data_IF_375969433472
#
_entry.id   IF_375969433472
#
_cell.length_a   1.000
_cell.length_b   1.000
_cell.length_c   1.000
_cell.angle_alpha   90.00
_cell.angle_beta   90.00
_cell.angle_gamma   90.00
#
_symmetry.space_group_name_H-M   'P 1'
#
loop_
_entity.id
_entity.type
_entity.pdbx_description
1 polymer ?
#
# COMPACT_ATOMS: atom_id res chain seq x y z
N UNK A 1 40.58 53.76 -27.86
CA UNK A 1 38.78 53.41 -27.42
C UNK A 1 38.73 51.41 -26.99
N UNK A 2 38.99 52.05 -25.36
CA UNK A 2 39.11 50.46 -25.24
C UNK A 2 37.57 50.22 -24.18
N UNK A 3 37.67 49.01 -23.98
CA UNK A 3 36.84 48.39 -22.46
C UNK A 3 35.23 48.08 -22.73
N UNK A 4 35.25 46.67 -22.69
CA UNK A 4 34.11 45.85 -22.19
C UNK A 4 33.18 45.98 -21.77
N UNK A 5 32.04 45.17 -21.49
CA UNK A 5 31.02 44.28 -21.07
C UNK A 5 29.61 44.93 -20.95
N UNK A 6 28.41 44.27 -20.95
CA UNK A 6 28.64 43.66 -20.49
C UNK A 6 26.35 43.10 -19.74
N UNK A 7 26.00 41.88 -20.10
CA UNK A 7 24.96 41.98 -19.47
C UNK A 7 23.36 41.75 -20.54
N UNK A 8 22.56 41.04 -20.59
CA UNK A 8 21.18 40.99 -20.33
C UNK A 8 20.54 40.13 -21.43
N UNK A 9 20.38 38.73 -21.33
CA UNK A 9 19.93 37.72 -21.61
C UNK A 9 18.23 37.32 -20.66
N UNK A 10 17.24 38.15 -21.12
CA UNK A 10 16.05 38.10 -19.94
C UNK A 10 15.50 36.53 -20.21
N UNK A 11 16.18 35.58 -19.60
CA UNK A 11 15.21 34.36 -19.06
C UNK A 11 14.50 34.71 -18.61
N UNK A 12 13.19 34.44 -19.63
CA UNK A 12 11.75 34.03 -19.09
C UNK A 12 11.54 32.81 -19.12
N UNK A 13 11.19 32.66 -18.14
CA UNK A 13 11.02 30.94 -17.22
C UNK A 13 9.46 30.95 -18.44
N UNK A 14 9.45 30.49 -19.69
CA UNK A 14 8.33 30.30 -20.43
C UNK A 14 8.29 28.74 -20.61
N UNK A 15 7.12 28.48 -19.59
CA UNK A 15 6.49 27.17 -19.23
C UNK A 15 6.54 26.40 -20.80
N UNK A 16 7.48 25.02 -20.94
CA UNK A 16 7.30 24.02 -21.53
C UNK A 16 7.44 23.12 -20.95
N UNK A 17 6.44 22.18 -19.92
CA UNK A 17 6.92 21.20 -19.73
C UNK A 17 6.54 20.21 -20.91
N UNK A 18 7.46 20.08 -21.56
CA UNK A 18 7.56 18.84 -22.61
C UNK A 18 7.97 17.18 -22.48
N UNK A 19 6.65 16.42 -22.17
CA UNK A 19 7.10 15.16 -22.81
C UNK A 19 8.29 13.97 -22.03
N UNK A 20 8.67 14.86 -20.84
CA UNK A 20 9.62 13.50 -20.14
C UNK A 20 8.30 12.24 -19.62
N UNK A 21 8.44 11.33 -20.71
CA UNK A 21 7.76 10.21 -20.18
C UNK A 21 8.74 9.44 -19.42
N UNK A 22 9.69 9.94 -18.50
CA UNK A 22 9.89 8.72 -17.49
C UNK A 22 8.70 8.82 -16.27
N UNK A 23 8.20 7.86 -16.18
CA UNK A 23 6.98 7.63 -15.10
C UNK A 23 7.76 7.53 -13.59
N UNK A 24 7.85 9.10 -12.98
CA UNK A 24 7.88 9.65 -11.82
C UNK A 24 7.33 9.24 -10.74
N UNK A 25 7.54 8.21 -9.95
CA UNK A 25 6.56 7.43 -8.67
C UNK A 25 6.62 8.85 -8.12
N UNK A 26 5.46 9.31 -7.38
CA UNK A 26 5.24 10.31 -6.61
C UNK A 26 5.64 9.64 -4.98
N UNK A 27 5.79 10.70 -4.27
CA UNK A 27 6.49 10.31 -2.75
C UNK A 27 5.69 9.31 -2.25
N UNK A 28 4.23 9.80 -2.41
CA UNK A 28 3.39 8.74 -2.05
C UNK A 28 4.07 7.10 -2.49
N UNK A 29 3.71 6.99 -3.40
CA UNK A 29 3.58 5.40 -4.27
C UNK A 29 5.54 5.09 -3.64
N UNK A 30 6.31 5.94 -3.95
CA UNK A 30 7.63 5.47 -3.39
C UNK A 30 7.35 4.85 -1.78
N UNK A 31 6.27 5.33 -1.13
CA UNK A 31 6.20 5.00 0.17
C UNK A 31 5.83 3.63 0.27
N UNK A 32 4.90 3.46 -0.56
CA UNK A 32 3.73 2.57 -0.24
C UNK A 32 5.01 1.50 -1.40
N UNK A 33 5.72 1.68 -1.82
CA UNK A 33 7.04 0.51 -2.31
C UNK A 33 7.86 0.21 -1.39
N UNK A 34 8.33 1.07 -0.72
CA UNK A 34 9.28 1.13 0.64
C UNK A 34 8.45 -0.05 1.35
N UNK A 35 6.92 -0.21 1.74
CA UNK A 35 6.73 -0.82 2.35
C UNK A 35 6.42 -2.22 2.02
N UNK A 36 6.18 -2.11 0.72
CA UNK A 36 6.14 -3.46 0.01
C UNK A 36 7.35 -4.38 -0.21
N UNK A 37 8.67 -3.63 -0.17
CA UNK A 37 9.82 -3.85 -0.49
C UNK A 37 10.43 -4.74 1.22
N UNK A 38 9.88 -4.25 2.12
CA UNK A 38 9.54 -4.68 3.55
C UNK A 38 9.14 -5.47 3.75
N UNK A 39 7.89 -5.98 3.09
CA UNK A 39 7.28 -7.17 3.00
C UNK A 39 8.11 -8.09 2.78
N UNK A 40 8.38 -7.99 1.47
CA UNK A 40 9.43 -9.15 0.86
C UNK A 40 10.29 -9.37 1.32
N UNK A 41 10.79 -8.51 2.03
CA UNK A 41 12.42 -9.34 2.92
C UNK A 41 11.81 -9.40 4.28
N UNK A 42 10.34 -10.08 4.57
CA UNK A 42 10.40 -10.51 5.66
C UNK A 42 10.48 -9.64 7.06
N UNK A 43 9.94 -8.39 6.56
CA UNK A 43 10.31 -7.56 8.18
C UNK A 43 9.22 -6.77 8.25
N UNK A 44 7.91 -7.79 9.52
CA UNK A 44 6.96 -7.18 9.64
C UNK A 44 6.81 -5.85 10.75
N UNK A 45 7.79 -5.62 11.00
CA UNK A 45 7.77 -4.76 12.52
C UNK A 45 8.18 -3.26 11.18
N UNK A 46 9.33 -3.40 10.41
CA UNK A 46 9.04 -2.53 9.52
C UNK A 46 7.98 -1.91 8.48
N UNK A 47 7.50 -3.04 7.68
CA UNK A 47 6.17 -2.63 7.56
C UNK A 47 5.16 -2.07 8.15
N UNK A 48 4.63 -2.23 9.37
CA UNK A 48 3.77 -1.24 10.54
C UNK A 48 4.67 -0.29 10.50
N UNK A 49 5.93 0.19 10.64
CA UNK A 49 6.43 1.19 11.03
C UNK A 49 7.02 1.84 9.94
N UNK A 50 6.83 1.86 8.94
CA UNK A 50 6.52 2.34 7.47
C UNK A 50 5.50 3.12 6.96
N UNK A 51 4.24 1.91 7.56
CA UNK A 51 2.81 2.08 7.33
C UNK A 51 2.42 3.48 7.41
N UNK A 52 2.90 3.38 9.07
CA UNK A 52 1.96 4.60 10.07
C UNK A 52 2.64 5.98 9.59
N UNK A 53 3.49 6.23 8.31
CA UNK A 53 4.17 7.54 8.09
C UNK A 53 3.17 7.47 7.11
N UNK A 54 2.02 6.95 6.06
CA UNK A 54 1.45 7.04 4.83
C UNK A 54 0.51 7.94 5.18
N UNK A 55 0.33 9.24 4.79
CA UNK A 55 -0.92 9.59 5.00
C UNK A 55 -2.31 9.44 4.11
N UNK A 56 -3.21 9.21 4.94
CA UNK A 56 -4.56 7.73 4.59
C UNK A 56 -4.98 8.98 3.56
N UNK A 57 -4.94 10.41 3.70
CA UNK A 57 -5.54 11.70 2.62
C UNK A 57 -5.02 12.01 1.20
N UNK A 58 -3.56 11.50 1.25
CA UNK A 58 -2.86 11.81 0.66
C UNK A 58 -3.24 11.83 -0.94
N UNK A 59 -3.24 12.42 -2.01
CA UNK A 59 -3.31 12.67 -3.69
C UNK A 59 -2.98 11.16 -4.09
N UNK A 60 -4.27 10.51 -4.81
CA UNK A 60 -3.96 9.02 -4.39
C UNK A 60 -3.12 8.46 -5.21
N UNK A 61 -2.70 7.04 -4.64
CA UNK A 61 -2.39 6.46 -4.97
C UNK A 61 -3.66 5.64 -5.77
N UNK A 62 -3.67 4.43 -7.18
CA UNK A 62 -5.09 3.74 -7.63
C UNK A 62 -5.28 3.23 -6.58
N UNK A 63 -6.73 3.15 -6.62
CA UNK A 63 -7.11 1.76 -5.45
C UNK A 63 -6.38 0.79 -5.38
N UNK A 64 -6.11 0.07 -6.47
CA UNK A 64 -5.61 -1.12 -6.96
C UNK A 64 -4.07 -1.32 -5.86
N UNK A 65 -3.50 0.00 -5.81
CA UNK A 65 -2.18 0.13 -5.11
C UNK A 65 -2.55 0.29 -4.28
N UNK A 66 -3.37 1.12 -3.03
CA UNK A 66 -3.47 1.17 -2.12
C UNK A 66 -3.88 -0.31 -1.34
N UNK A 67 -5.11 -0.98 -2.06
CA UNK A 67 -5.21 -2.13 -1.32
C UNK A 67 -4.49 -2.99 -1.65
N UNK A 68 -3.40 -3.19 -2.19
CA UNK A 68 -2.35 -4.03 -2.39
C UNK A 68 -1.25 -3.66 -1.03
N UNK A 69 -0.97 -2.19 -0.87
CA UNK A 69 -0.34 -2.16 0.46
C UNK A 69 -0.83 -2.42 1.62
N UNK A 70 -2.52 -1.90 1.64
CA UNK A 70 -3.46 -2.72 2.63
C UNK A 70 -3.08 -4.15 2.87
N UNK A 71 -3.12 -5.34 2.12
CA UNK A 71 -2.76 -6.70 2.32
C UNK A 71 -1.17 -6.53 3.31
N UNK A 72 -0.23 -6.04 2.67
CA UNK A 72 0.80 -6.17 3.09
C UNK A 72 1.11 -5.49 4.55
N UNK A 73 0.57 -4.55 5.05
CA UNK A 73 -0.51 -4.16 6.69
C UNK A 73 -0.71 -5.56 6.93
N UNK A 74 -1.89 -6.11 6.47
CA UNK A 74 -2.65 -6.71 6.83
C UNK A 74 -1.57 -8.56 7.65
N UNK A 75 -0.99 -8.31 6.71
CA UNK A 75 0.46 -9.88 6.59
C UNK A 75 0.85 -9.42 7.58
N UNK A 76 1.59 -8.10 7.76
CA UNK A 76 2.42 -8.02 9.01
C UNK A 76 2.09 -8.16 10.46
N UNK A 77 0.50 -7.62 10.30
CA UNK A 77 0.09 -7.63 11.63
C UNK A 77 0.08 -8.89 12.15
N UNK A 78 -0.29 -9.61 10.98
CA UNK A 78 -0.76 -11.62 11.14
C UNK A 78 0.40 -12.47 11.21
N UNK A 79 1.56 -11.87 11.10
CA UNK A 79 3.03 -12.32 11.23
C UNK A 79 3.36 -12.01 12.56
N UNK A 80 3.42 -10.32 13.17
CA UNK A 80 3.41 -10.25 14.58
C UNK A 80 2.28 -10.80 15.53
N UNK A 81 1.33 -12.05 15.35
CA UNK A 81 0.12 -12.39 16.07
C UNK A 81 -0.84 -11.27 16.48
N UNK A 82 -1.09 -10.17 15.57
CA UNK A 82 -1.98 -9.04 15.86
C UNK A 82 -2.90 -9.14 15.14
N UNK A 83 -3.70 -10.66 15.19
CA UNK A 83 -5.00 -10.83 14.58
C UNK A 83 -5.94 -9.77 14.28
N UNK A 84 -6.12 -8.97 15.32
CA UNK A 84 -7.48 -8.20 15.68
C UNK A 84 -7.04 -7.22 14.46
N UNK A 85 -5.73 -6.33 13.88
CA UNK A 85 -5.57 -5.45 13.27
C UNK A 85 -5.89 -5.91 12.00
N UNK A 86 -5.17 -6.91 11.40
CA UNK A 86 -4.97 -8.04 10.84
C UNK A 86 -6.63 -8.41 9.82
N UNK A 87 -7.22 -8.61 10.68
CA UNK A 87 -8.85 -8.41 10.81
C UNK A 87 -9.79 -7.29 10.38
N UNK A 88 -9.30 -6.25 11.14
CA UNK A 88 -9.77 -4.74 11.10
C UNK A 88 -9.36 -4.50 9.25
N UNK A 89 -7.95 -4.76 8.82
CA UNK A 89 -7.66 -4.16 8.33
C UNK A 89 -8.65 -4.89 6.73
N UNK A 90 -8.51 -6.12 6.80
CA UNK A 90 -8.98 -7.01 5.70
C UNK A 90 -10.39 -6.76 5.69
N UNK A 91 -11.07 -6.48 6.75
CA UNK A 91 -12.35 -5.90 6.69
C UNK A 91 -12.93 -4.51 6.05
N UNK A 92 -12.02 -3.50 6.26
CA UNK A 92 -12.11 -2.18 5.46
C UNK A 92 -11.34 -2.21 4.07
N UNK A 93 -10.82 -3.24 3.61
CA UNK A 93 -10.76 -3.65 1.85
C UNK A 93 -12.08 -4.39 1.45
N UNK A 94 -12.02 -5.49 2.39
CA UNK A 94 -13.38 -6.27 1.69
C UNK A 94 -15.12 -4.98 1.78
N UNK A 95 -15.20 -3.98 2.46
CA UNK A 95 -16.16 -2.97 2.91
C UNK A 95 -15.66 -1.95 1.62
N UNK A 96 -14.08 -1.48 1.17
CA UNK A 96 -14.36 -0.64 0.07
C UNK A 96 -14.27 -0.87 -1.12
N UNK A 97 -13.92 -2.54 -1.51
CA UNK A 97 -13.58 -3.11 -2.51
C UNK A 97 -14.06 -4.87 -2.41
N UNK A 98 -15.36 -5.20 -2.47
CA UNK A 98 -15.63 -6.24 -2.38
C UNK A 98 -15.50 -7.37 -3.19
N UNK A 99 -15.66 -6.72 -5.02
CA UNK A 99 -15.24 -7.61 -5.79
C UNK A 99 -13.48 -7.73 -6.03
N UNK A 100 -12.86 -7.01 -5.29
CA UNK A 100 -11.36 -7.13 -5.85
C UNK A 100 -11.07 -8.17 -4.59
N UNK A 101 -10.90 -8.05 -3.72
CA UNK A 101 -10.05 -8.68 -2.34
C UNK A 101 -10.59 -10.56 -2.26
N UNK A 102 -12.17 -10.82 -3.21
CA UNK A 102 -12.00 -12.38 -3.48
C UNK A 102 -10.88 -12.66 -4.61
N UNK A 103 -10.43 -11.74 -5.36
CA UNK A 103 -9.46 -12.08 -6.11
C UNK A 103 -7.84 -12.27 -6.22
N UNK A 104 -7.78 -12.19 -5.03
CA UNK A 104 -6.74 -11.91 -4.24
C UNK A 104 -6.18 -13.06 -3.94
N UNK A 105 -4.98 -13.90 -4.02
CA UNK A 105 -4.40 -14.87 -3.69
C UNK A 105 -3.81 -14.71 -2.36
N UNK A 106 -3.09 -13.66 -2.35
CA UNK A 106 -2.53 -13.23 -0.83
C UNK A 106 -3.55 -12.96 0.47
N UNK A 107 -4.79 -12.67 -0.14
CA UNK A 107 -5.26 -12.19 1.06
C UNK A 107 -6.16 -13.96 2.14
N UNK A 108 -6.45 -14.38 0.55
CA UNK A 108 -6.26 -16.27 0.99
C UNK A 108 -5.45 -16.37 1.94
N UNK A 109 -4.58 -16.51 1.77
CA UNK A 109 -3.12 -16.72 2.75
C UNK A 109 -2.65 -16.05 3.95
N UNK A 110 -3.17 -14.89 3.68
CA UNK A 110 -3.45 -13.53 5.11
C UNK A 110 -4.34 -14.78 5.69
N UNK A 111 -5.75 -14.69 5.34
CA UNK A 111 -7.14 -15.19 6.28
C UNK A 111 -6.67 -16.95 6.78
N UNK A 112 -6.24 -17.90 6.19
CA UNK A 112 -5.63 -19.27 6.22
C UNK A 112 -4.48 -19.09 7.37
N UNK A 113 -3.36 -18.08 7.39
CA UNK A 113 -2.79 -18.37 8.60
C UNK A 113 -3.35 -17.96 9.61
N UNK A 114 -4.33 -16.77 9.60
CA UNK A 114 -5.40 -16.09 10.87
C UNK A 114 -6.02 -17.51 11.64
N UNK A 115 -6.82 -18.25 10.63
CA UNK A 115 -7.29 -19.14 10.77
C UNK A 115 -7.02 -20.72 11.53
N UNK A 116 -5.74 -20.93 10.76
CA UNK A 116 -4.61 -21.98 11.58
C UNK A 116 -4.32 -22.04 12.80
N UNK A 117 -4.11 -20.63 13.17
CA UNK A 117 -4.24 -19.97 14.74
C UNK A 117 -5.51 -20.09 15.96
N UNK A 118 -6.77 -20.09 15.02
CA UNK A 118 -7.92 -19.97 16.20
C UNK A 118 -8.30 -21.11 16.38
N UNK A 119 -8.63 -21.59 17.59
CA UNK A 119 -9.73 -22.44 18.24
C UNK A 119 -11.30 -22.43 17.91
N UNK A 120 -11.46 -20.93 17.66
CA UNK A 120 -12.85 -20.79 16.97
C UNK A 120 -12.81 -19.30 16.33
N UNK A 121 -13.65 -19.55 15.43
CA UNK A 121 -13.45 -18.18 14.66
C UNK A 121 -14.80 -17.53 15.00
N UNK A 122 -14.43 -15.57 15.23
CA UNK A 122 -16.07 -14.93 15.53
C UNK A 122 -16.76 -14.82 13.97
N UNK A 123 -17.90 -14.21 14.08
CA UNK A 123 -18.76 -14.52 12.74
C UNK A 123 -18.09 -13.11 12.28
N UNK A 124 -17.27 -12.93 12.25
CA UNK A 124 -16.39 -11.51 11.07
C UNK A 124 -15.68 -12.08 10.73
N UNK A 125 -14.31 -12.87 11.14
CA UNK A 125 -13.75 -13.97 10.52
C UNK A 125 -14.22 -15.26 9.79
N UNK A 126 -15.19 -15.17 10.03
CA UNK A 126 -16.08 -16.15 9.12
C UNK A 126 -16.44 -16.04 7.56
N UNK A 127 -17.30 -14.47 7.73
CA UNK A 127 -17.43 -13.65 6.95
C UNK A 127 -16.68 -13.66 5.84
N UNK A 128 -15.64 -12.89 6.26
CA UNK A 128 -13.97 -12.99 5.67
C UNK A 128 -13.66 -14.03 5.00
N UNK A 129 -13.34 -14.99 5.96
CA UNK A 129 -12.92 -16.42 4.95
C UNK A 129 -13.91 -17.15 4.43
N UNK A 130 -14.77 -16.98 4.03
CA UNK A 130 -16.07 -17.14 3.29
C UNK A 130 -16.01 -15.89 1.50
N UNK A 131 -15.91 -14.85 2.26
CA UNK A 131 -15.06 -13.59 1.43
C UNK A 131 -14.05 -14.11 -0.03
N UNK A 132 -12.71 -14.68 1.03
CA UNK A 132 -11.71 -14.76 0.29
C UNK A 132 -11.67 -16.49 0.21
N UNK A 133 -12.90 -17.23 -0.20
CA UNK A 133 -13.21 -18.24 -0.29
C UNK A 133 -11.80 -19.08 0.44
N UNK A 134 -11.73 -19.59 1.45
CA UNK A 134 -11.59 -20.61 1.97
C UNK A 134 -12.06 -21.53 2.13
N UNK A 135 -11.51 -23.08 2.01
CA UNK A 135 -12.02 -24.69 2.69
C UNK A 135 -12.29 -23.88 4.18
N UNK A 136 -14.00 -24.31 4.33
CA UNK A 136 -13.99 -24.13 5.57
C UNK A 136 -14.60 -25.59 6.08
#
# INVERSE_FOLDING_TARGET
MGVLAGHGVPAGFDEVVGCCFVRTFGPVTVALKRTENAMITDRPDLVLRLAARIPSSARRPTSNNRNRHLLDVADAHAKTRDYAQAIDVLTGIHQTSPEWLPNQRYAKDIMDRIVQRRRSLTPEMRTLAIAVRLPM
#
